data_IF_281050209305
#
_entry.id   IF_281050209305
#
_cell.length_a   1.000
_cell.length_b   1.000
_cell.length_c   1.000
_cell.angle_alpha   90.00
_cell.angle_beta   90.00
_cell.angle_gamma   90.00
#
_symmetry.space_group_name_H-M   'P 1'
#
loop_
_entity.id
_entity.type
_entity.pdbx_description
1 polymer ?
#
# COMPACT_ATOMS: atom_id res chain seq x y z
N UNK A 1 8.32 -9.98 15.32
CA UNK A 1 9.48 -8.48 15.20
C UNK A 1 9.28 -7.64 15.27
N UNK A 2 10.15 -6.26 15.64
CA UNK A 2 10.01 -4.80 15.53
C UNK A 2 9.98 -4.30 13.44
N UNK A 3 10.76 -5.07 12.75
CA UNK A 3 11.23 -4.80 11.61
C UNK A 3 10.34 -6.10 10.49
N UNK A 4 9.15 -6.79 11.45
CA UNK A 4 8.50 -7.81 10.19
C UNK A 4 7.46 -7.01 9.54
N UNK A 5 7.19 -5.53 9.69
CA UNK A 5 6.67 -4.73 8.03
C UNK A 5 7.61 -4.67 7.30
N UNK A 6 8.59 -4.97 7.58
CA UNK A 6 9.76 -4.70 6.31
C UNK A 6 9.77 -6.16 5.38
N UNK A 7 9.14 -7.07 5.87
CA UNK A 7 9.32 -8.52 5.07
C UNK A 7 7.43 -8.71 4.51
N UNK A 8 7.54 -9.74 3.25
CA UNK A 8 7.06 -9.95 2.65
C UNK A 8 7.13 -11.41 2.54
N UNK A 9 5.64 -12.42 2.31
CA UNK A 9 5.90 -14.19 2.10
C UNK A 9 5.01 -13.64 0.62
N UNK A 10 5.37 -13.99 -0.60
CA UNK A 10 4.72 -14.67 -1.84
C UNK A 10 4.75 -15.98 -2.15
N UNK A 11 3.64 -16.50 -2.67
CA UNK A 11 3.32 -18.17 -3.01
C UNK A 11 1.98 -18.55 -4.43
N UNK A 12 1.93 -19.07 -4.46
CA UNK A 12 3.08 -19.87 -4.42
C UNK A 12 4.47 -20.14 -6.12
N UNK A 13 5.20 -21.01 -6.10
CA UNK A 13 5.61 -20.54 -7.22
C UNK A 13 5.14 -20.88 -9.01
N UNK A 14 5.58 -20.12 -9.66
CA UNK A 14 4.63 -19.98 -10.71
C UNK A 14 5.70 -20.57 -12.26
N UNK A 15 4.85 -21.01 -12.99
CA UNK A 15 5.82 -21.32 -14.39
C UNK A 15 5.34 -20.31 -15.35
N UNK A 16 6.55 -19.46 -16.35
CA UNK A 16 6.12 -18.65 -17.03
C UNK A 16 7.35 -19.44 -18.32
N UNK A 17 6.83 -18.59 -19.27
CA UNK A 17 7.56 -18.61 -20.32
C UNK A 17 8.37 -17.69 -20.62
N UNK A 18 9.91 -18.34 -20.68
CA UNK A 18 10.82 -17.83 -21.10
C UNK A 18 10.95 -16.74 -22.72
N UNK A 19 10.58 -15.77 -23.15
CA UNK A 19 10.56 -15.22 -24.29
C UNK A 19 11.74 -15.23 -24.93
N UNK A 20 13.32 -15.87 -24.66
CA UNK A 20 14.47 -15.96 -25.57
C UNK A 20 14.08 -17.24 -26.05
N UNK A 21 14.26 -18.02 -25.35
CA UNK A 21 13.84 -19.35 -25.69
C UNK A 21 12.70 -20.34 -26.18
N UNK A 22 11.59 -19.77 -25.58
CA UNK A 22 10.19 -20.50 -25.39
C UNK A 22 10.27 -21.22 -24.41
N UNK A 23 10.91 -22.02 -23.63
CA UNK A 23 10.64 -22.72 -22.29
C UNK A 23 9.94 -22.33 -21.13
N UNK A 24 9.32 -23.49 -20.34
CA UNK A 24 8.77 -23.51 -19.58
C UNK A 24 9.71 -23.21 -18.18
N UNK A 25 10.04 -22.31 -17.38
CA UNK A 25 10.70 -21.82 -16.18
C UNK A 25 10.01 -21.81 -15.42
N UNK A 26 10.00 -22.19 -14.03
CA UNK A 26 9.28 -22.20 -12.37
C UNK A 26 10.32 -20.82 -11.65
N UNK A 27 9.56 -19.80 -11.40
CA UNK A 27 10.44 -19.00 -10.42
C UNK A 27 9.35 -18.59 -9.36
N UNK A 28 9.86 -18.14 -8.67
CA UNK A 28 9.47 -17.34 -7.23
C UNK A 28 8.48 -16.25 -7.40
N UNK A 29 6.86 -16.51 -6.70
CA UNK A 29 5.90 -15.50 -6.74
C UNK A 29 6.56 -14.08 -6.59
N UNK A 30 7.52 -14.04 -5.78
CA UNK A 30 8.25 -12.56 -5.48
C UNK A 30 8.65 -11.61 -6.58
N UNK A 31 9.42 -12.85 -7.56
CA UNK A 31 9.44 -12.04 -8.63
C UNK A 31 8.50 -11.16 -9.35
N UNK A 32 7.72 -12.17 -9.65
CA UNK A 32 6.30 -11.87 -10.35
C UNK A 32 5.63 -10.49 -9.58
N UNK A 33 5.60 -10.49 -8.09
CA UNK A 33 4.84 -9.37 -6.93
C UNK A 33 5.84 -7.96 -7.36
N UNK A 34 7.32 -8.18 -7.28
CA UNK A 34 7.97 -7.21 -7.36
C UNK A 34 7.80 -6.69 -8.45
N UNK A 35 7.84 -7.40 -9.89
CA UNK A 35 7.48 -6.37 -11.12
C UNK A 35 5.74 -5.88 -10.94
N UNK A 36 4.77 -6.68 -10.03
CA UNK A 36 3.83 -6.21 -10.57
C UNK A 36 3.70 -4.79 -9.67
N UNK A 37 4.59 -4.76 -8.39
CA UNK A 37 4.61 -3.37 -7.51
C UNK A 37 5.41 -2.13 -8.33
N UNK A 38 6.50 -2.90 -9.05
CA UNK A 38 6.83 -1.51 -9.74
C UNK A 38 5.95 -0.80 -10.79
N UNK A 39 5.45 -1.93 -11.25
CA UNK A 39 4.43 -1.26 -12.22
C UNK A 39 3.41 -0.53 -12.25
N UNK A 40 2.64 -1.01 -10.84
CA UNK A 40 1.63 -0.57 -10.23
C UNK A 40 2.17 1.35 -9.76
N UNK A 41 3.18 0.94 -8.95
CA UNK A 41 4.04 2.50 -8.57
C UNK A 41 3.97 3.46 -9.65
N UNK A 42 4.27 2.43 -10.99
CA UNK A 42 4.86 3.69 -11.94
C UNK A 42 3.91 4.34 -13.18
N UNK A 43 2.81 3.16 -13.19
CA UNK A 43 1.75 3.35 -13.75
C UNK A 43 0.19 4.84 -13.11
N UNK A 44 -0.02 3.79 -11.50
CA UNK A 44 -1.25 4.41 -10.87
C UNK A 44 -0.14 5.60 -9.90
N UNK A 45 0.76 5.14 -9.42
CA UNK A 45 1.43 5.71 -8.39
C UNK A 45 1.14 5.37 -6.71
N UNK A 46 1.79 6.27 -5.80
CA UNK A 46 1.01 5.90 -4.49
C UNK A 46 -0.34 6.75 -4.45
N UNK A 47 -1.08 5.90 -3.52
CA UNK A 47 -0.97 4.66 -2.58
C UNK A 47 -1.99 3.42 -3.11
N UNK A 48 -1.72 3.07 -4.42
CA UNK A 48 -2.50 1.90 -5.04
C UNK A 48 -1.39 0.59 -4.56
N UNK A 49 -2.29 -0.27 -4.70
CA UNK A 49 -1.59 -1.55 -4.24
C UNK A 49 -1.65 -2.56 -5.42
N UNK A 50 0.12 -3.48 -5.27
CA UNK A 50 -0.57 -4.43 -6.86
C UNK A 50 -1.31 -5.93 -5.70
N UNK A 51 -2.60 -5.79 -5.43
CA UNK A 51 -3.21 -6.58 -5.00
C UNK A 51 -4.70 -6.43 -5.95
N UNK A 52 -5.46 -7.66 -5.82
CA UNK A 52 -7.16 -8.08 -5.99
C UNK A 52 -7.18 -8.14 -7.67
N UNK A 53 -8.22 -7.84 -8.34
CA UNK A 53 -8.27 -8.40 -9.55
C UNK A 53 -7.90 -7.62 -10.64
N UNK A 54 -8.07 -5.83 -9.83
CA UNK A 54 -7.79 -4.86 -11.21
C UNK A 54 -6.22 -4.66 -10.82
N UNK A 55 -5.37 -4.71 -9.98
CA UNK A 55 -4.13 -4.17 -10.21
C UNK A 55 -2.45 -5.59 -9.49
N UNK A 56 -3.67 -6.56 -9.03
CA UNK A 56 -3.00 -7.61 -9.02
C UNK A 56 -2.69 -9.08 -9.77
N UNK A 57 -3.33 -8.54 -11.13
CA UNK A 57 -3.25 -9.51 -11.50
C UNK A 57 -2.35 -9.55 -12.46
N UNK A 58 -1.79 -11.21 -12.51
CA UNK A 58 -0.73 -11.75 -13.05
C UNK A 58 -1.13 -12.40 -14.72
N UNK A 59 -0.14 -12.16 -15.78
CA UNK A 59 -0.68 -12.28 -17.29
C UNK A 59 0.59 -13.51 -17.14
N UNK A 60 0.42 -14.35 -18.24
CA UNK A 60 1.47 -15.54 -18.60
C UNK A 60 2.01 -16.50 -17.72
N UNK A 61 1.31 -16.37 -16.96
CA UNK A 61 1.92 -17.45 -15.92
C UNK A 61 0.84 -18.72 -15.17
N UNK A 62 1.52 -20.20 -14.77
CA UNK A 62 0.57 -20.99 -14.66
C UNK A 62 0.86 -21.20 -13.36
N UNK A 63 -0.25 -21.82 -12.80
CA UNK A 63 0.31 -22.50 -11.54
C UNK A 63 -0.36 -23.86 -11.29
N UNK A 64 0.33 -24.42 -10.41
CA UNK A 64 -0.19 -26.43 -10.05
C UNK A 64 -0.71 -26.36 -9.81
N UNK A 65 -1.80 -25.36 -9.04
CA UNK A 65 -2.90 -25.60 -8.13
C UNK A 65 -3.86 -24.41 -8.43
N UNK A 66 -4.90 -24.18 -7.85
CA UNK A 66 -6.21 -23.52 -8.52
C UNK A 66 -6.90 -23.19 -6.92
N UNK A 67 -6.32 -21.98 -5.98
CA UNK A 67 -6.76 -21.94 -4.89
C UNK A 67 -7.96 -20.41 -5.31
N UNK A 68 -9.66 -20.93 -4.88
CA UNK A 68 -10.43 -19.76 -5.40
C UNK A 68 -10.09 -18.27 -4.02
N UNK A 69 -10.29 -17.45 -4.29
CA UNK A 69 -10.43 -16.43 -3.25
C UNK A 69 -11.14 -16.67 -1.85
N UNK A 70 -12.11 -16.95 -2.44
CA UNK A 70 -13.05 -17.02 -1.17
C UNK A 70 -13.13 -18.61 -0.36
N UNK A 71 -11.98 -19.45 -0.91
CA UNK A 71 -11.66 -21.21 -0.44
C UNK A 71 -11.63 -20.38 1.18
N UNK A 72 -11.49 -21.82 2.07
CA UNK A 72 -10.57 -21.93 3.48
C UNK A 72 -9.17 -21.88 3.18
N UNK A 73 -8.55 -22.51 2.13
CA UNK A 73 -6.83 -22.25 2.30
C UNK A 73 -6.71 -20.47 2.24
N UNK A 74 -7.48 -20.66 0.97
CA UNK A 74 -6.67 -18.90 0.84
C UNK A 74 -6.88 -18.09 2.46
N UNK A 75 -8.52 -18.19 2.75
CA UNK A 75 -8.18 -17.53 3.92
C UNK A 75 -6.92 -17.90 5.22
N UNK A 76 -6.76 -19.01 5.27
CA UNK A 76 -5.97 -19.51 5.98
C UNK A 76 -4.04 -19.05 5.69
N UNK A 77 -3.93 -18.87 4.57
CA UNK A 77 -2.71 -18.49 4.02
C UNK A 77 -2.59 -16.76 4.31
N UNK A 78 -4.05 -16.11 3.74
CA UNK A 78 -4.00 -14.61 4.58
C UNK A 78 -3.90 -14.66 6.07
N UNK A 79 -4.70 -15.41 6.59
CA UNK A 79 -3.92 -15.33 8.24
C UNK A 79 -2.85 -15.86 8.96
N UNK A 80 -1.82 -16.44 8.04
CA UNK A 80 -1.18 -16.57 8.07
C UNK A 80 0.06 -15.48 7.58
N UNK A 81 -0.35 -14.34 6.72
CA UNK A 81 0.18 -13.40 6.39
C UNK A 81 0.97 -13.19 5.12
N UNK A 82 0.39 -14.53 4.52
CA UNK A 82 1.40 -15.02 2.99
C UNK A 82 0.34 -14.73 1.96
N UNK A 83 1.14 -14.24 1.30
CA UNK A 83 -0.03 -13.14 -0.43
C UNK A 83 0.36 -13.94 -1.37
N UNK A 84 -1.06 -14.78 -1.30
CA UNK A 84 -0.90 -15.99 -2.45
C UNK A 84 -2.00 -15.44 -4.01
N UNK A 85 -1.17 -16.19 -4.65
CA UNK A 85 -1.86 -16.13 -6.27
C UNK A 85 -3.02 -16.89 -6.09
N UNK A 86 -4.27 -16.58 -6.49
CA UNK A 86 -5.76 -16.50 -6.58
C UNK A 86 -6.49 -17.00 -7.30
N UNK A 87 -6.97 -18.03 -8.04
CA UNK A 87 -7.44 -17.83 -9.22
C UNK A 87 -8.85 -17.42 -9.60
N UNK A 88 -9.11 -16.39 -10.24
CA UNK A 88 -10.75 -16.42 -10.56
C UNK A 88 -11.22 -17.10 -11.76
N UNK A 89 -12.18 -17.85 -11.25
CA UNK A 89 -12.88 -19.30 -12.47
C UNK A 89 -13.47 -18.63 -13.41
N UNK A 90 -13.98 -17.22 -13.33
CA UNK A 90 -15.09 -16.84 -14.55
C UNK A 90 -14.30 -16.35 -15.12
N UNK A 91 -13.11 -16.02 -15.02
CA UNK A 91 -12.35 -15.09 -15.99
C UNK A 91 -10.92 -15.44 -16.21
N UNK A 92 -10.90 -17.13 -15.62
CA UNK A 92 -9.21 -17.48 -16.44
C UNK A 92 -8.11 -16.89 -16.19
N UNK A 93 -8.11 -16.03 -14.73
CA UNK A 93 -6.80 -15.51 -14.74
C UNK A 93 -6.23 -15.84 -12.98
N UNK A 94 -5.13 -15.13 -12.63
CA UNK A 94 -4.28 -15.28 -11.36
C UNK A 94 -4.12 -13.49 -10.98
N UNK A 95 -4.11 -13.48 -9.70
CA UNK A 95 -4.30 -12.26 -8.83
C UNK A 95 -3.46 -12.33 -7.98
N UNK A 96 -2.73 -11.92 -7.11
CA UNK A 96 -1.97 -11.79 -5.59
C UNK A 96 -3.69 -11.14 -4.94
N UNK A 97 -4.29 -11.90 -3.79
CA UNK A 97 -5.49 -11.70 -2.85
C UNK A 97 -4.96 -10.85 -2.57
N UNK A 98 -3.85 -10.38 -1.22
CA UNK A 98 -3.58 -9.78 -0.52
C UNK A 98 -2.30 -8.80 -0.62
N UNK A 99 -2.19 -8.09 0.22
CA UNK A 99 -0.91 -7.33 0.37
C UNK A 99 -0.30 -6.79 1.82
N UNK A 100 -0.11 -8.45 2.28
CA UNK A 100 -0.23 -8.59 3.92
C UNK A 100 2.00 -8.41 3.99
N UNK A 101 2.23 -7.37 4.75
CA UNK A 101 3.54 -7.98 5.35
C UNK A 101 3.32 -9.54 6.66
N UNK A 102 5.02 -9.43 6.85
CA UNK A 102 4.90 -10.34 7.98
C UNK A 102 4.59 -10.03 9.22
N UNK A 103 4.13 -9.06 9.23
CA UNK A 103 3.52 -7.99 10.29
C UNK A 103 2.16 -8.78 11.05
N UNK A 104 2.16 -9.66 12.38
CA UNK A 104 0.22 -9.89 12.41
C UNK A 104 -0.37 -8.87 13.30
N UNK A 105 0.14 -7.70 13.79
CA UNK A 105 -0.36 -6.87 14.56
C UNK A 105 -1.30 -6.36 13.98
N UNK A 106 -2.64 -5.82 13.70
CA UNK A 106 -3.85 -5.15 13.17
C UNK A 106 -3.46 -3.36 13.26
N UNK A 107 -2.80 -3.44 12.44
CA UNK A 107 -1.58 -1.90 12.28
C UNK A 107 -1.61 -1.54 10.68
N UNK A 108 -1.52 -0.17 10.50
CA UNK A 108 -1.32 -0.20 9.17
C UNK A 108 0.14 -0.65 8.63
N UNK A 109 0.86 -0.86 9.32
CA UNK A 109 2.31 -1.34 8.78
C UNK A 109 1.82 -2.86 8.48
N UNK A 110 0.65 -3.55 8.48
CA UNK A 110 0.22 -4.42 7.40
C UNK A 110 0.62 -5.01 6.48
N UNK A 111 -0.06 -3.41 5.99
CA UNK A 111 0.09 -3.40 4.30
C UNK A 111 1.19 -2.84 3.70
N UNK A 112 1.98 -3.42 2.94
CA UNK A 112 2.74 -3.24 1.88
C UNK A 112 2.74 -2.07 1.53
N UNK A 113 1.25 -1.57 0.53
CA UNK A 113 1.09 0.00 0.09
C UNK A 113 1.31 0.72 1.19
N UNK A 114 0.82 0.71 2.59
CA UNK A 114 1.15 1.45 3.06
C UNK A 114 2.19 1.62 3.77
N UNK A 115 3.21 0.31 4.04
CA UNK A 115 4.29 0.58 4.57
C UNK A 115 5.45 1.17 3.03
N UNK A 116 5.89 0.89 1.66
CA UNK A 116 5.89 1.43 0.78
C UNK A 116 5.60 3.30 0.36
N UNK A 117 4.35 3.74 0.84
CA UNK A 117 4.05 4.76 0.95
C UNK A 117 4.29 5.80 2.08
N UNK A 118 5.04 5.20 2.98
CA UNK A 118 5.64 5.92 4.27
C UNK A 118 6.80 5.62 4.05
N UNK A 119 7.51 5.23 3.28
CA UNK A 119 9.02 4.96 3.36
C UNK A 119 8.89 5.97 2.21
N UNK A 120 8.44 6.06 0.86
CA UNK A 120 8.60 7.03 0.26
C UNK A 120 7.86 8.46 0.31
N UNK A 121 7.16 8.86 1.23
CA UNK A 121 7.30 10.20 1.92
C UNK A 121 8.23 10.52 2.87
N UNK A 122 9.03 9.91 3.44
CA UNK A 122 10.04 9.64 4.39
C UNK A 122 11.27 10.28 3.97
N UNK A 123 11.67 9.62 2.48
CA UNK A 123 12.77 9.49 1.67
C UNK A 123 12.51 10.85 0.71
N UNK A 124 11.18 11.18 0.50
CA UNK A 124 11.10 12.60 0.06
C UNK A 124 11.12 13.77 0.06
N UNK A 125 10.53 13.75 1.65
CA UNK A 125 10.48 14.59 2.75
C UNK A 125 12.56 14.66 2.76
N UNK A 126 13.28 14.02 3.31
CA UNK A 126 14.68 13.81 3.93
C UNK A 126 15.40 14.20 2.85
N UNK A 127 15.09 14.15 1.13
CA UNK A 127 15.23 15.14 -0.01
C UNK A 127 14.92 16.64 -0.53
N UNK A 128 14.29 16.73 0.27
CA UNK A 128 13.36 17.78 0.38
C UNK A 128 14.07 19.01 1.31
N UNK A 129 14.25 18.53 2.65
CA UNK A 129 15.09 18.78 3.68
C UNK A 129 16.66 19.55 3.61
N UNK A 130 17.13 18.49 2.70
CA UNK A 130 18.78 18.92 2.75
C UNK A 130 18.94 20.37 1.95
N UNK A 131 18.01 20.77 1.28
CA UNK A 131 18.43 22.13 0.82
C UNK A 131 19.10 23.16 2.46
N UNK A 132 17.95 23.14 3.29
CA UNK A 132 17.74 23.73 4.24
C UNK A 132 19.09 23.68 5.43
N UNK A 133 19.96 22.72 5.41
CA UNK A 133 21.15 22.13 5.80
C UNK A 133 22.18 23.24 5.63
N UNK A 134 22.92 23.49 6.63
CA UNK A 134 23.71 24.58 6.81
C UNK A 134 23.30 26.17 6.57
N UNK A 135 22.41 26.32 6.58
CA UNK A 135 21.51 27.51 7.14
C UNK A 135 21.39 28.14 8.45
N UNK A 136 21.82 29.44 8.51
CA UNK A 136 21.65 30.14 9.65
C UNK A 136 20.17 29.38 10.84
N UNK A 137 19.69 29.39 11.66
CA UNK A 137 19.16 29.00 12.42
C UNK A 137 18.14 30.00 12.73
N UNK A 138 17.28 30.64 12.28
CA UNK A 138 16.14 31.51 12.70
C UNK A 138 14.66 31.64 12.26
N UNK A 139 14.04 32.46 12.70
CA UNK A 139 12.36 31.93 12.36
C UNK A 139 11.98 32.00 11.22
N UNK A 140 12.68 32.27 10.18
CA UNK A 140 12.51 32.13 9.12
C UNK A 140 12.61 30.83 8.30
N UNK A 141 13.59 30.40 8.75
CA UNK A 141 14.28 28.77 8.40
C UNK A 141 13.17 27.87 8.82
N UNK A 142 12.85 28.46 10.19
CA UNK A 142 12.05 27.52 10.70
C UNK A 142 10.61 27.39 10.00
N UNK A 143 9.83 28.53 9.99
CA UNK A 143 8.78 29.10 9.11
C UNK A 143 9.04 27.81 7.39
N UNK A 144 10.01 28.11 6.74
CA UNK A 144 10.43 27.65 5.53
C UNK A 144 10.36 25.92 5.69
N UNK A 145 10.70 25.57 6.55
CA UNK A 145 10.97 24.40 6.74
C UNK A 145 9.30 23.72 6.97
N UNK A 146 9.23 24.23 7.93
CA UNK A 146 7.47 23.84 8.14
C UNK A 146 6.89 23.96 6.78
N UNK A 147 6.85 25.28 5.84
CA UNK A 147 5.99 25.22 5.14
C UNK A 147 6.43 23.93 3.91
N UNK A 148 7.56 23.44 3.88
CA UNK A 148 7.70 22.39 2.77
C UNK A 148 7.12 21.00 3.03
N UNK A 149 7.37 21.36 4.39
CA UNK A 149 6.77 20.04 4.92
C UNK A 149 5.02 19.99 4.86
N UNK A 150 4.53 20.49 5.29
CA UNK A 150 2.89 20.82 5.31
C UNK A 150 2.33 20.99 4.00
N UNK A 151 2.90 21.78 2.68
CA UNK A 151 2.70 21.23 1.37
C UNK A 151 2.76 20.27 0.68
N UNK A 152 3.84 19.88 1.06
CA UNK A 152 4.22 17.66 0.59
C UNK A 152 3.34 17.26 1.30
N UNK A 153 2.84 17.29 2.65
CA UNK A 153 1.86 16.45 3.65
C UNK A 153 0.63 16.89 2.69
N UNK A 154 0.02 18.33 2.27
CA UNK A 154 -1.43 18.03 1.83
C UNK A 154 -1.28 18.14 0.52
N UNK A 155 -0.42 17.82 -0.09
CA UNK A 155 -0.22 17.03 -1.53
C UNK A 155 -0.20 15.40 -1.40
N UNK A 156 -0.07 15.27 -0.31
CA UNK A 156 -0.69 13.71 -0.20
C UNK A 156 -1.63 13.14 0.40
N UNK A 157 -2.07 14.44 1.50
CA UNK A 157 -3.82 14.25 1.21
C UNK A 157 -4.82 14.10 0.31
N UNK A 158 -4.90 15.30 -0.44
CA UNK A 158 -5.19 15.59 -1.60
C UNK A 158 -5.19 14.53 -2.39
N UNK A 159 -3.97 13.92 -2.42
CA UNK A 159 -3.76 12.48 -3.71
C UNK A 159 -4.10 11.32 -2.81
N UNK A 160 -4.84 11.37 -1.64
CA UNK A 160 -5.57 9.78 -1.18
C UNK A 160 -4.22 9.12 -0.53
N UNK A 161 -3.07 9.82 -0.18
CA UNK A 161 -1.85 8.76 -0.02
C UNK A 161 -1.60 8.82 1.79
N UNK A 162 -2.25 9.59 2.13
CA UNK A 162 -2.64 10.01 3.75
C UNK A 162 -3.84 10.02 4.05
N UNK A 163 -4.62 9.80 5.27
CA UNK A 163 -5.59 10.24 5.37
C UNK A 163 -5.66 11.31 6.25
N UNK A 164 -5.09 11.68 6.97
CA UNK A 164 -4.66 12.68 7.82
C UNK A 164 -2.78 12.82 8.46
N UNK A 165 -2.26 14.14 8.78
CA UNK A 165 -1.17 14.35 9.34
C UNK A 165 -1.27 15.12 10.42
N UNK A 166 -0.33 15.55 11.29
CA UNK A 166 0.11 16.43 11.99
C UNK A 166 1.49 16.92 11.83
N UNK A 167 1.96 18.01 12.41
CA UNK A 167 3.06 18.41 12.08
C UNK A 167 3.44 19.33 13.64
N UNK A 168 4.73 19.00 14.45
CA UNK A 168 4.94 19.76 15.74
C UNK A 168 6.19 20.33 15.27
N UNK A 169 6.86 21.28 15.80
CA UNK A 169 7.90 21.68 15.62
C UNK A 169 8.23 21.50 17.02
N UNK A 170 9.06 20.47 17.43
CA UNK A 170 9.28 19.99 18.44
C UNK A 170 10.47 20.55 19.41
N UNK A 171 11.60 21.39 18.27
CA UNK A 171 12.94 22.17 18.69
C UNK A 171 12.74 23.02 20.23
N UNK A 172 13.98 22.53 20.86
CA UNK A 172 14.22 23.63 21.83
C UNK A 172 15.22 24.42 21.78
N UNK A 173 15.31 25.27 22.58
CA UNK A 173 16.75 26.19 22.79
C UNK A 173 18.05 25.11 22.82
N UNK A 174 18.42 24.00 23.82
CA UNK A 174 19.01 23.20 23.88
C UNK A 174 19.44 22.78 22.26
N UNK A 175 18.86 22.36 21.25
CA UNK A 175 18.68 21.76 20.18
C UNK A 175 19.25 22.85 19.18
N UNK A 176 18.48 24.37 19.40
CA UNK A 176 19.40 25.33 19.01
C UNK A 176 21.08 25.31 19.10
N UNK A 177 21.02 25.40 20.53
CA UNK A 177 22.58 25.31 20.70
C UNK A 177 23.47 24.47 20.20
N UNK A 178 23.00 23.28 19.41
CA UNK A 178 22.98 22.02 19.24
C UNK A 178 23.49 22.03 17.56
N UNK A 179 22.78 23.51 17.39
CA UNK A 179 22.48 23.94 15.71
C UNK A 179 21.37 22.38 14.95
N UNK A 180 20.66 22.02 15.66
CA UNK A 180 19.93 21.28 15.65
C UNK A 180 18.14 21.72 15.28
N UNK A 181 17.52 21.00 14.40
CA UNK A 181 15.58 21.46 14.36
C UNK A 181 15.33 20.33 14.55
N UNK A 182 14.24 19.91 14.93
CA UNK A 182 13.42 18.86 15.40
C UNK A 182 11.99 19.17 14.93
N UNK A 183 11.61 18.49 14.21
CA UNK A 183 10.47 18.41 13.82
C UNK A 183 9.40 16.69 14.05
N UNK A 184 8.47 16.77 14.67
CA UNK A 184 7.47 15.54 14.62
C UNK A 184 6.31 15.27 13.78
N UNK A 185 6.25 14.75 12.09
CA UNK A 185 5.54 14.30 11.81
C UNK A 185 4.54 13.01 11.94
N UNK A 186 3.32 13.29 12.75
CA UNK A 186 2.55 12.23 12.78
C UNK A 186 1.45 12.27 11.25
N UNK A 187 1.37 10.81 10.61
CA UNK A 187 1.01 10.53 9.49
C UNK A 187 -0.09 9.28 9.93
N UNK A 188 -1.56 9.62 9.35
CA UNK A 188 -2.53 7.93 9.26
C UNK A 188 -2.11 7.32 7.64
N UNK A 189 -1.45 6.64 7.29
CA UNK A 189 -2.06 6.17 5.90
C UNK A 189 -3.00 5.62 5.05
N UNK A 190 -3.22 6.14 3.98
CA UNK A 190 -4.81 5.84 4.04
C UNK A 190 -5.23 4.11 3.62
N UNK A 191 -6.08 3.96 3.78
CA UNK A 191 -7.03 2.59 4.18
C UNK A 191 -7.45 1.77 2.52
N UNK A 192 -7.14 0.80 2.81
CA UNK A 192 -7.03 0.02 1.70
C UNK A 192 -8.64 -1.20 1.86
N UNK A 193 -9.32 -0.98 1.10
CA UNK A 193 -10.77 -1.62 1.22
C UNK A 193 -10.67 -3.11 0.42
N UNK A 194 -10.66 -3.88 1.67
CA UNK A 194 -10.04 -5.51 1.41
C UNK A 194 -11.28 -6.38 1.59
N UNK A 195 -12.90 -5.61 1.83
CA UNK A 195 -13.82 -6.41 1.50
C UNK A 195 -14.97 -5.20 1.44
N UNK A 196 -15.88 -5.94 0.73
CA UNK A 196 -17.29 -4.70 0.38
C UNK A 196 -18.41 -5.84 0.53
N UNK A 197 -19.70 -5.36 1.14
CA UNK A 197 -20.12 -6.31 1.80
C UNK A 197 -21.75 -5.02 1.07
N UNK A 198 -22.16 -6.38 -0.01
CA UNK A 198 -23.62 -5.47 -1.05
C UNK A 198 -24.82 -6.89 -0.18
N UNK A 199 -25.34 -5.47 0.62
CA UNK A 199 -26.90 -6.03 0.81
C UNK A 199 -27.82 -5.92 -0.34
N UNK A 200 -28.41 -6.64 -0.79
CA UNK A 200 -29.56 -6.27 -1.47
C UNK A 200 -31.00 -6.93 -0.98
N UNK A 201 -32.05 -6.05 -0.32
CA UNK A 201 -33.09 -6.47 0.15
C UNK A 201 -34.00 -6.45 -1.32
N UNK A 202 -34.62 -7.75 -1.64
CA UNK A 202 -35.41 -7.46 -2.73
C UNK A 202 -37.15 -7.93 -1.82
N UNK A 203 -37.46 -6.40 -2.31
CA UNK A 203 -38.92 -6.40 -1.75
C UNK A 203 -39.98 -6.51 -2.98
N UNK A 204 -41.12 -7.23 -2.34
CA UNK A 204 -42.53 -8.16 -3.51
C UNK A 204 -42.81 -6.50 -4.47
N UNK A 205 -43.00 -6.58 -5.38
CA UNK A 205 -43.42 -5.41 -6.44
C UNK A 205 -44.89 -4.51 -5.91
N UNK A 206 -45.14 -5.20 -5.04
CA UNK A 206 -46.23 -4.46 -4.10
C UNK A 206 -46.01 -2.96 -3.27
N UNK A 207 -44.59 -3.04 -2.81
CA UNK A 207 -44.13 -1.72 -2.25
C UNK A 207 -43.77 -0.58 -3.34
N UNK A 208 -44.21 0.58 -2.75
CA UNK A 208 -44.44 1.87 -4.06
C UNK A 208 -42.94 2.36 -3.84
N UNK A 209 -42.35 2.19 -5.30
CA UNK A 209 -41.11 2.88 -5.72
C UNK A 209 -40.68 4.34 -4.57
N UNK A 210 -41.32 4.60 -3.95
CA UNK A 210 -41.13 5.86 -3.33
C UNK A 210 -39.83 5.90 -2.50
N UNK A 211 -40.12 4.43 -1.37
CA UNK A 211 -39.15 4.70 -0.43
C UNK A 211 -37.34 4.17 -1.07
N UNK A 212 -37.23 4.04 -2.43
CA UNK A 212 -36.20 3.73 -3.36
C UNK A 212 -35.51 5.28 -3.32
N UNK A 213 -36.38 6.04 -3.42
CA UNK A 213 -35.48 7.34 -3.74
C UNK A 213 -35.11 8.80 -2.63
N UNK A 214 -35.43 7.92 -1.67
CA UNK A 214 -35.35 8.46 -0.09
C UNK A 214 -34.00 7.89 0.61
N UNK A 215 -33.14 6.95 0.22
CA UNK A 215 -31.98 6.54 0.30
C UNK A 215 -30.67 7.36 -0.93
#
# INVERSE_FOLDING_TARGET
>A
GADSYLAAIYGPHVTVTDLYNSRKVVIGADSIATKQWLSVINDEGFPYAAAGPRLGTVRNATVDWKIGDESNEARQFNDASMNMLVYEARQKYYYFNTQNTLQLANSAFRNIGAVLNVLNIKETLARKLKDYIQLPISDDLVEAVTRTISDYMDGCKSGNRVSDYALNNETTKTDVSNNELHFMLTLAPAYYAQKIYLVVNVVNAAFDFQILQSL
#
